data_IF_535982007759
#
_entry.id   IF_535982007759
#
_cell.length_a   1.000
_cell.length_b   1.000
_cell.length_c   1.000
_cell.angle_alpha   90.00
_cell.angle_beta   90.00
_cell.angle_gamma   90.00
#
_symmetry.space_group_name_H-M   'P 1'
#
loop_
_entity.id
_entity.type
_entity.pdbx_description
1 polymer ?
#
# COMPACT_ATOMS: atom_id res chain seq x y z
N UNK A 1 -20.49 8.54 -2.63
CA UNK A 1 -19.30 7.23 -2.38
C UNK A 1 -18.71 7.23 -1.16
N UNK A 2 -18.46 8.77 -0.43
CA UNK A 2 -17.69 9.04 0.85
C UNK A 2 -18.83 8.51 1.65
N UNK A 3 -20.44 8.94 1.64
CA UNK A 3 -21.16 8.38 2.94
C UNK A 3 -21.57 6.82 3.04
N UNK A 4 -21.00 6.14 1.91
CA UNK A 4 -20.67 4.70 2.20
C UNK A 4 -19.56 4.12 2.73
N UNK A 5 -18.66 4.75 2.65
CA UNK A 5 -17.24 4.58 3.16
C UNK A 5 -17.99 4.88 4.58
N UNK A 6 -18.05 5.84 4.92
CA UNK A 6 -18.14 6.47 6.62
C UNK A 6 -19.11 5.52 7.47
N UNK A 7 -20.20 5.23 6.45
CA UNK A 7 -21.22 4.47 7.03
C UNK A 7 -20.22 2.70 7.21
N UNK A 8 -19.41 2.04 6.45
CA UNK A 8 -19.07 0.52 6.62
C UNK A 8 -18.06 0.68 7.49
N UNK A 9 -17.55 2.05 7.79
CA UNK A 9 -16.29 2.16 8.98
C UNK A 9 -17.09 2.37 10.25
N UNK A 10 -18.56 2.48 10.61
CA UNK A 10 -19.41 3.17 11.37
C UNK A 10 -18.98 4.58 12.25
N UNK A 11 -18.54 5.20 11.21
CA UNK A 11 -18.49 6.71 11.22
C UNK A 11 -20.01 7.32 11.66
N UNK A 12 -20.04 8.15 12.27
CA UNK A 12 -21.19 8.81 12.41
C UNK A 12 -21.66 9.30 11.58
N UNK A 13 -22.69 9.97 11.67
CA UNK A 13 -23.54 10.54 10.10
C UNK A 13 -23.26 12.15 10.30
N UNK A 14 -22.72 12.57 9.54
CA UNK A 14 -22.50 14.19 9.27
C UNK A 14 -23.00 14.99 8.18
N UNK A 15 -22.91 15.64 7.65
CA UNK A 15 -23.45 16.04 6.27
C UNK A 15 -21.66 16.66 5.90
N UNK A 16 -21.09 16.15 4.85
CA UNK A 16 -19.88 16.20 4.07
C UNK A 16 -19.81 17.77 3.35
N UNK A 17 -19.32 18.29 3.74
CA UNK A 17 -18.93 19.61 3.08
C UNK A 17 -17.92 19.25 1.83
N UNK A 18 -18.72 19.96 1.08
CA UNK A 18 -18.01 20.34 -0.86
C UNK A 18 -16.96 21.29 -0.39
N UNK A 19 -16.10 20.29 -0.86
CA UNK A 19 -14.47 21.02 -0.67
C UNK A 19 -14.00 20.87 -1.85
N UNK A 20 -13.51 21.83 -2.73
CA UNK A 20 -13.21 21.71 -3.89
C UNK A 20 -11.62 21.06 -4.33
N UNK A 21 -11.24 20.92 -3.18
CA UNK A 21 -9.55 20.50 -3.26
C UNK A 21 -9.53 18.75 -2.86
N UNK A 22 -10.38 18.54 -2.28
CA UNK A 22 -10.87 17.19 -1.72
C UNK A 22 -11.38 16.23 -3.06
N UNK A 23 -12.30 16.72 -3.59
CA UNK A 23 -13.17 16.16 -4.50
C UNK A 23 -12.60 16.55 -5.75
N UNK A 24 -11.24 16.93 -6.41
CA UNK A 24 -10.04 17.09 -7.89
C UNK A 24 -9.73 15.50 -6.78
N UNK A 25 -9.26 15.53 -6.13
CA UNK A 25 -7.99 14.58 -5.31
C UNK A 25 -8.94 13.28 -5.43
N UNK A 26 -10.08 13.04 -5.08
CA UNK A 26 -11.00 12.05 -5.59
C UNK A 26 -11.08 11.33 -6.99
N UNK A 27 -11.59 12.40 -7.72
CA UNK A 27 -11.42 12.34 -9.00
C UNK A 27 -10.66 12.06 -9.69
N UNK A 28 -9.16 12.56 -9.38
CA UNK A 28 -7.59 12.12 -9.74
C UNK A 28 -7.61 10.38 -8.99
N UNK A 29 -7.76 10.02 -8.16
CA UNK A 29 -7.72 9.08 -7.72
C UNK A 29 -8.61 7.42 -8.29
N UNK A 30 -9.53 8.59 -8.44
CA UNK A 30 -11.06 7.52 -9.24
C UNK A 30 -10.46 7.25 -10.56
N UNK A 31 -10.06 8.15 -11.62
CA UNK A 31 -9.35 8.17 -12.68
C UNK A 31 -8.20 7.09 -12.70
N UNK A 32 -7.33 6.74 -12.09
CA UNK A 32 -6.02 6.25 -11.86
C UNK A 32 -6.47 5.17 -11.68
N UNK A 33 -7.36 4.61 -11.08
CA UNK A 33 -7.93 2.97 -10.70
C UNK A 33 -8.81 2.59 -11.89
N UNK A 34 -9.14 3.35 -12.69
CA UNK A 34 -9.94 3.02 -13.65
C UNK A 34 -9.16 3.02 -15.09
N UNK A 35 -8.50 3.56 -15.09
CA UNK A 35 -7.32 3.57 -16.09
C UNK A 35 -6.35 2.20 -15.75
N UNK A 36 -6.24 2.41 -14.87
CA UNK A 36 -5.25 0.98 -14.86
C UNK A 36 -5.74 -0.50 -14.85
N UNK A 37 -7.63 0.11 -14.44
CA UNK A 37 -8.51 -1.36 -14.44
C UNK A 37 -8.46 -1.58 -16.22
N UNK A 38 -8.92 -0.60 -17.02
CA UNK A 38 -9.09 -1.00 -18.11
C UNK A 38 -7.53 -1.20 -19.34
N UNK A 39 -6.36 -0.75 -18.42
CA UNK A 39 -4.83 -1.37 -19.32
C UNK A 39 -5.32 -2.68 -18.87
N UNK A 40 -5.34 -3.23 -17.43
CA UNK A 40 -5.35 -4.87 -17.33
C UNK A 40 -6.39 -5.14 -18.27
N UNK A 41 -7.56 -4.92 -18.16
CA UNK A 41 -8.93 -5.53 -18.73
C UNK A 41 -8.73 -5.86 -20.31
N UNK A 42 -8.01 -4.76 -21.01
CA UNK A 42 -7.61 -5.33 -22.19
C UNK A 42 -6.38 -6.43 -22.37
N UNK A 43 -5.73 -7.00 -21.35
CA UNK A 43 -4.66 -8.07 -21.80
C UNK A 43 -5.72 -9.32 -20.94
N UNK A 44 -6.51 -8.92 -20.37
CA UNK A 44 -7.61 -10.11 -19.89
C UNK A 44 -7.15 -10.38 -18.82
N UNK A 45 -6.64 -9.82 -18.18
CA UNK A 45 -5.80 -10.10 -16.27
C UNK A 45 -6.58 -9.38 -15.24
N UNK A 46 -8.24 -9.37 -15.14
CA UNK A 46 -8.59 -9.12 -13.80
C UNK A 46 -9.37 -10.20 -13.27
N UNK A 47 -8.41 -11.75 -13.03
CA UNK A 47 -8.68 -12.45 -11.74
C UNK A 47 -8.53 -12.27 -10.41
N UNK A 48 -8.92 -12.60 -9.92
CA UNK A 48 -8.62 -12.46 -8.32
C UNK A 48 -7.12 -12.45 -7.82
N UNK A 49 -6.48 -13.42 -8.30
CA UNK A 49 -5.18 -13.70 -8.47
C UNK A 49 -4.20 -12.31 -8.51
N UNK A 50 -4.92 -11.60 -9.49
CA UNK A 50 -4.18 -10.36 -9.87
C UNK A 50 -4.70 -9.60 -9.47
N UNK A 51 -5.25 -9.66 -8.62
CA UNK A 51 -5.70 -7.91 -7.73
C UNK A 51 -5.22 -7.73 -6.99
N UNK A 52 -3.92 -8.12 -6.11
CA UNK A 52 -2.51 -7.92 -5.82
C UNK A 52 -1.85 -6.78 -6.92
N UNK A 53 -1.43 -7.61 -7.83
CA UNK A 53 -1.08 -6.74 -8.63
C UNK A 53 -1.64 -5.58 -9.60
N UNK A 54 -2.71 -5.69 -9.99
CA UNK A 54 -3.43 -4.24 -9.76
C UNK A 54 -2.98 -3.03 -8.72
N UNK A 55 -3.07 -3.48 -7.56
CA UNK A 55 -2.86 -2.23 -6.61
C UNK A 55 -1.66 -2.12 -6.79
N UNK A 56 -0.88 -2.75 -6.95
CA UNK A 56 0.89 -2.58 -7.03
C UNK A 56 1.16 -1.76 -7.43
N UNK A 57 0.77 -2.00 -9.19
CA UNK A 57 0.51 -1.04 -10.13
C UNK A 57 -0.39 1.10 -9.83
N UNK A 58 -1.24 0.58 -8.80
CA UNK A 58 -1.72 1.64 -8.45
C UNK A 58 -0.77 2.35 -6.99
N UNK A 59 0.17 1.47 -7.20
CA UNK A 59 1.46 2.06 -5.39
C UNK A 59 0.19 1.82 -4.82
N UNK A 60 0.11 0.66 -4.76
CA UNK A 60 -0.86 0.28 -3.19
C UNK A 60 -0.64 -1.57 -2.60
N UNK A 61 -0.37 -1.49 -1.75
CA UNK A 61 -0.22 -2.81 -1.08
C UNK A 61 -0.37 -3.70 -0.16
N UNK A 62 -2.05 -3.99 -0.66
CA UNK A 62 -3.01 -4.22 0.57
C UNK A 62 -2.27 -5.97 0.72
N UNK A 63 -2.79 -6.07 1.95
CA UNK A 63 -2.19 -7.83 2.33
C UNK A 63 -3.29 -8.37 1.58
N UNK A 64 -3.37 -9.92 1.56
CA UNK A 64 -5.14 -10.64 0.98
C UNK A 64 -5.95 -10.49 2.19
N UNK A 65 -5.55 -10.44 3.45
CA UNK A 65 -6.42 -10.50 4.93
C UNK A 65 -7.09 -9.16 4.48
N UNK A 66 -6.60 -8.12 4.18
CA UNK A 66 -7.34 -6.52 4.25
C UNK A 66 -8.51 -6.53 3.14
N UNK A 67 -7.51 -7.20 1.97
CA UNK A 67 -8.58 -7.17 0.72
C UNK A 67 -10.26 -7.96 1.65
N UNK A 68 -9.75 -9.36 1.84
CA UNK A 68 -10.92 -10.12 2.05
C UNK A 68 -12.08 -9.45 3.07
N UNK A 69 -10.95 -9.01 4.31
CA UNK A 69 -11.95 -8.03 5.15
C UNK A 69 -12.76 -7.18 4.11
N UNK A 70 -12.37 -6.27 3.60
CA UNK A 70 -12.85 -4.94 3.01
C UNK A 70 -13.88 -5.64 2.09
N UNK A 71 -13.84 -6.69 1.40
CA UNK A 71 -15.08 -7.25 0.51
C UNK A 71 -16.43 -7.42 1.65
N UNK A 72 -15.86 -8.14 2.26
CA UNK A 72 -16.93 -8.52 3.65
C UNK A 72 -17.19 -7.08 3.80
N UNK A 73 -16.68 -6.29 4.20
CA UNK A 73 -17.43 -4.61 4.48
C UNK A 73 -17.88 -3.91 3.41
N UNK A 74 -17.97 -4.25 2.29
CA UNK A 74 -18.79 -3.63 0.96
C UNK A 74 -20.19 -4.67 0.50
N UNK A 75 -19.66 -6.02 0.60
CA UNK A 75 -21.03 -7.02 0.53
C UNK A 75 -21.35 -7.25 1.38
N UNK A 76 -21.80 -7.48 2.41
CA UNK A 76 -22.40 -8.00 3.70
C UNK A 76 -23.57 -9.05 3.25
N UNK A 77 -23.29 -10.33 3.88
CA UNK A 77 -24.30 -11.28 3.33
C UNK A 77 -23.53 -12.36 2.14
N UNK A 78 -22.95 -11.96 1.56
CA UNK A 78 -22.24 -12.72 0.48
C UNK A 78 -21.55 -13.87 1.20
N UNK A 79 -20.81 -14.85 0.65
CA UNK A 79 -19.57 -15.77 1.31
C UNK A 79 -18.31 -14.71 0.95
N UNK A 80 -17.86 -14.77 2.13
CA UNK A 80 -16.62 -14.14 1.98
C UNK A 80 -15.69 -14.31 1.03
N UNK A 81 -15.85 -14.66 0.54
CA UNK A 81 -14.99 -15.11 -1.17
C UNK A 81 -15.20 -13.96 -1.82
N UNK A 82 -14.23 -12.97 -2.22
CA UNK A 82 -13.70 -12.34 -3.66
C UNK A 82 -14.37 -13.20 -4.75
N UNK A 83 -15.17 -13.00 -5.60
CA UNK A 83 -15.33 -13.60 -7.00
C UNK A 83 -13.99 -13.47 -7.93
N UNK A 84 -14.05 -14.57 -8.82
CA UNK A 84 -12.93 -14.47 -9.64
C UNK A 84 -12.64 -13.83 -10.35
N UNK A 85 -13.95 -13.10 -11.42
CA UNK A 85 -13.84 -12.36 -12.18
C UNK A 85 -14.47 -11.29 -11.50
N UNK A 86 -14.00 -9.90 -11.53
CA UNK A 86 -14.01 -8.37 -10.99
C UNK A 86 -14.09 -7.84 -11.58
N UNK A 87 -15.69 -6.53 -11.51
CA UNK A 87 -15.91 -5.45 -12.10
C UNK A 87 -15.15 -4.52 -12.05
N UNK A 88 -14.85 -3.24 -12.31
CA UNK A 88 -14.50 -2.07 -12.36
C UNK A 88 -14.76 -1.70 -11.19
N UNK A 89 -16.01 -1.12 -11.31
CA UNK A 89 -16.53 -0.42 -10.02
C UNK A 89 -16.71 -1.48 -8.44
N UNK A 90 -16.51 -2.91 -8.38
CA UNK A 90 -15.69 -3.64 -7.07
C UNK A 90 -14.52 -3.42 -6.93
N UNK A 91 -13.72 -3.19 -8.12
CA UNK A 91 -12.27 -2.97 -7.55
C UNK A 91 -12.49 -1.49 -7.07
N UNK A 92 -12.76 -0.44 -7.65
CA UNK A 92 -12.87 0.84 -7.18
C UNK A 92 -13.51 0.61 -5.77
N UNK A 93 -14.28 0.27 -5.63
CA UNK A 93 -14.68 0.81 -4.10
C UNK A 93 -14.30 -0.21 -3.05
N UNK A 94 -13.35 -1.35 -3.79
CA UNK A 94 -12.44 -1.78 -2.92
C UNK A 94 -11.21 -1.06 -2.87
N UNK A 95 -10.64 -0.31 -3.31
CA UNK A 95 -9.68 0.79 -3.53
C UNK A 95 -9.94 1.86 -2.43
N UNK A 96 -11.08 2.51 -2.41
CA UNK A 96 -11.23 3.79 -1.66
C UNK A 96 -11.71 3.23 -0.53
N UNK A 97 -12.36 1.80 -0.01
CA UNK A 97 -12.93 1.22 1.29
C UNK A 97 -10.93 1.16 2.43
N UNK A 98 -10.27 0.31 1.24
CA UNK A 98 -9.06 0.71 1.78
C UNK A 98 -8.32 1.90 2.07
N UNK A 99 -8.25 2.68 1.16
CA UNK A 99 -7.45 3.73 0.81
C UNK A 99 -8.75 4.53 0.72
N UNK A 100 -9.36 5.37 2.14
CA UNK A 100 -10.59 5.93 1.55
C UNK A 100 -9.92 7.39 1.68
N UNK A 101 -10.63 8.30 0.61
CA UNK A 101 -10.10 9.64 -0.11
C UNK A 101 -10.27 10.97 1.20
N UNK A 102 -9.91 12.03 1.23
CA UNK A 102 -9.50 12.60 2.41
C UNK A 102 -11.30 13.38 2.65
N UNK A 103 -12.05 13.66 1.82
CA UNK A 103 -13.22 14.15 1.58
C UNK A 103 -14.27 13.03 2.71
N UNK A 104 -14.16 11.95 3.01
CA UNK A 104 -14.35 10.81 3.47
C UNK A 104 -14.24 11.53 5.27
N UNK A 105 -13.43 12.11 5.32
CA UNK A 105 -12.81 12.44 6.94
C UNK A 105 -14.00 11.62 8.09
N UNK A 106 -12.90 10.13 7.74
CA UNK A 106 -12.62 9.48 8.97
C UNK A 106 -12.12 9.27 9.83
N UNK A 107 -11.39 10.60 10.29
CA UNK A 107 -10.68 10.65 11.97
C UNK A 107 -9.79 9.36 12.15
N UNK A 108 -10.40 9.57 13.18
CA UNK A 108 -10.58 8.13 13.88
C UNK A 108 -10.87 6.84 13.91
N UNK A 109 -12.14 6.67 12.78
CA UNK A 109 -12.71 5.47 12.18
C UNK A 109 -11.90 5.12 11.08
N UNK A 110 -10.55 6.05 10.42
CA UNK A 110 -10.21 5.23 9.37
C UNK A 110 -9.66 3.92 9.40
N UNK A 111 -9.57 3.26 8.63
CA UNK A 111 -8.89 2.08 8.83
C UNK A 111 -7.43 2.42 9.09
N UNK A 112 -6.84 1.85 10.07
CA UNK A 112 -5.22 1.97 10.29
C UNK A 112 -4.04 1.43 8.96
N UNK A 113 -3.23 2.21 8.71
CA UNK A 113 -2.81 2.08 7.33
C UNK A 113 -1.01 1.90 7.70
N UNK A 114 -0.82 0.50 6.63
CA UNK A 114 0.49 0.57 7.09
C UNK A 114 1.22 2.01 6.31
N UNK A 115 2.12 2.77 7.27
CA UNK A 115 3.02 3.88 6.87
C UNK A 115 4.59 3.35 7.34
N UNK A 116 5.15 3.83 6.20
CA UNK A 116 6.93 3.84 6.60
C UNK A 116 7.48 3.31 8.07
N UNK A 117 6.89 4.69 8.92
CA UNK A 117 6.78 4.47 10.45
C UNK A 117 6.32 3.38 11.24
N UNK A 118 4.56 3.04 10.39
CA UNK A 118 4.03 1.84 11.16
C UNK A 118 4.06 1.13 10.18
N UNK A 119 4.96 0.16 9.85
CA UNK A 119 4.14 -0.70 8.38
C UNK A 119 3.57 -2.00 9.26
N UNK A 120 2.78 -2.72 8.21
CA UNK A 120 1.87 -2.92 8.66
C UNK A 120 2.34 -4.77 8.02
N UNK A 121 3.25 -5.71 8.34
CA UNK A 121 3.31 -7.00 7.80
C UNK A 121 2.43 -8.25 8.23
N UNK A 122 1.86 -8.62 7.33
CA UNK A 122 1.22 -9.66 7.02
C UNK A 122 0.04 -9.61 7.70
N UNK A 123 -0.56 -8.33 8.23
CA UNK A 123 -1.92 -7.90 8.96
C UNK A 123 -1.46 -7.69 10.43
N UNK A 124 -0.27 -7.69 10.94
CA UNK A 124 -0.11 -6.89 12.05
C UNK A 124 0.99 -5.72 12.18
N UNK A 125 0.81 -5.00 12.93
CA UNK A 125 1.41 -3.85 12.80
C UNK A 125 3.01 -3.88 12.84
N UNK A 126 3.91 -3.55 12.83
CA UNK A 126 4.91 -3.86 12.54
C UNK A 126 6.08 -3.77 13.67
N UNK A 127 5.33 -2.48 14.56
CA UNK A 127 5.64 -2.02 15.66
C UNK A 127 5.50 -3.24 17.10
N UNK A 128 4.09 -4.00 16.65
CA UNK A 128 4.10 -5.26 17.39
C UNK A 128 5.00 -6.29 17.64
N UNK A 129 5.57 -6.82 16.17
CA UNK A 129 7.11 -7.18 16.44
C UNK A 129 8.09 -7.43 17.00
N UNK A 130 7.97 -5.81 17.76
CA UNK A 130 9.44 -5.05 18.16
C UNK A 130 9.40 -5.15 19.42
N UNK A 131 7.88 -5.13 19.95
CA UNK A 131 7.47 -5.27 21.50
C UNK A 131 7.02 -6.85 22.06
N UNK A 132 6.62 -7.36 21.15
CA UNK A 132 6.04 -8.92 21.28
C UNK A 132 7.42 -10.19 21.44
N UNK A 133 8.41 -9.60 20.68
CA UNK A 133 9.69 -10.78 19.96
C UNK A 133 9.30 -11.56 19.18
N UNK A 134 8.47 -11.06 17.93
CA UNK A 134 7.99 -11.92 16.74
C UNK A 134 9.36 -12.84 16.20
N UNK A 135 9.39 -14.40 16.11
CA UNK A 135 10.71 -14.80 15.55
C UNK A 135 11.24 -14.95 14.28
N UNK A 136 10.31 -13.67 13.44
CA UNK A 136 11.38 -12.67 12.29
C UNK A 136 12.20 -11.82 12.43
N UNK A 137 11.66 -11.36 13.54
CA UNK A 137 13.04 -10.79 14.34
C UNK A 137 14.47 -11.62 14.82
N UNK A 138 15.39 -11.81 14.59
CA UNK A 138 16.31 -12.54 15.45
C UNK A 138 16.78 -11.13 15.21
N UNK A 139 17.72 -10.68 16.68
CA UNK A 139 18.56 -10.36 17.07
C UNK A 139 19.80 -10.22 16.23
N UNK A 140 19.85 -8.84 15.56
CA UNK A 140 21.58 -8.59 14.29
C UNK A 140 22.56 -8.37 15.67
N UNK A 141 23.03 -9.30 14.42
CA UNK A 141 24.72 -9.09 15.58
C UNK A 141 25.57 -7.96 15.31
N UNK A 142 25.30 -6.78 15.73
CA UNK A 142 26.30 -5.45 15.61
C UNK A 142 27.72 -5.38 14.71
N UNK A 143 28.35 -6.76 15.34
CA UNK A 143 29.65 -6.87 14.67
C UNK A 143 29.60 -7.18 13.37
N UNK A 144 28.48 -7.84 13.02
CA UNK A 144 28.63 -8.37 11.35
C UNK A 144 28.14 -7.29 10.18
N UNK A 145 27.18 -6.67 10.79
CA UNK A 145 26.66 -5.54 10.48
C UNK A 145 27.85 -4.82 9.82
N UNK A 146 28.64 -3.78 11.27
CA UNK A 146 29.53 -3.16 11.53
C UNK A 146 31.21 -3.65 10.32
N UNK A 147 31.38 -4.68 10.41
CA UNK A 147 32.08 -5.27 9.29
C UNK A 147 31.88 -5.27 7.60
N UNK A 148 30.36 -5.61 7.51
CA UNK A 148 30.04 -5.53 6.49
C UNK A 148 29.89 -3.83 5.64
N UNK A 149 29.32 -3.05 6.57
CA UNK A 149 29.96 -1.46 6.69
C UNK A 149 31.13 -0.81 5.92
N UNK A 150 31.87 -1.91 6.89
CA UNK A 150 33.44 -1.19 6.81
C UNK A 150 34.26 -2.06 5.40
N UNK A 151 33.46 -2.94 5.31
CA UNK A 151 34.19 -3.41 4.10
C UNK A 151 33.92 -2.68 3.32
N UNK A 152 31.97 -2.59 2.50
CA UNK A 152 31.53 -1.63 1.55
C UNK A 152 31.84 -0.25 1.19
N UNK A 153 32.34 0.16 3.02
CA UNK A 153 32.93 1.40 2.37
C UNK A 153 34.27 1.92 2.12
N UNK A 154 35.38 1.00 2.15
CA UNK A 154 36.43 0.45 1.97
C UNK A 154 36.85 0.25 0.44
N UNK A 155 35.52 -0.39 -0.27
CA UNK A 155 35.44 -0.93 -1.91
C UNK A 155 35.24 0.54 -2.30
N UNK A 156 34.44 1.31 -1.63
CA UNK A 156 33.77 2.61 -2.43
C UNK A 156 34.71 3.49 -2.47
N UNK A 157 35.77 3.55 -1.62
CA UNK A 157 37.09 4.74 -1.68
C UNK A 157 37.97 3.69 -2.66
N UNK A 158 37.77 2.90 -2.59
CA UNK A 158 38.92 1.92 -3.21
C UNK A 158 38.48 2.28 -4.91
N UNK A 159 37.57 2.10 -5.43
CA UNK A 159 36.79 2.28 -6.96
C UNK A 159 36.80 3.99 -7.05
N UNK A 160 36.63 5.05 -6.14
CA UNK A 160 36.58 6.15 -6.31
C UNK A 160 38.39 7.20 -6.24
N UNK A 161 39.36 6.21 -5.82
CA UNK A 161 40.82 6.51 -5.63
C UNK A 161 41.02 6.07 -7.39
N UNK A 162 40.50 4.61 -7.78
CA UNK A 162 40.55 3.98 -9.25
C UNK A 162 40.49 5.06 -10.47
N UNK A 163 39.32 5.59 -9.81
CA UNK A 163 38.67 6.90 -11.10
C UNK A 163 39.23 7.63 -11.60
N UNK A 164 39.77 8.53 -10.32
CA UNK A 164 40.94 9.59 -9.96
C UNK A 164 42.41 9.15 -10.50
N UNK A 165 42.72 8.07 -10.36
CA UNK A 165 43.87 7.97 -11.26
C UNK A 165 44.35 7.58 -12.77
N UNK A 166 42.71 6.98 -13.27
CA UNK A 166 42.77 6.64 -14.69
C UNK A 166 42.12 8.15 -15.08
N UNK A 167 41.27 9.03 -14.63
CA UNK A 167 41.59 10.47 -15.33
C UNK A 167 42.50 11.14 -15.21
N UNK A 168 43.68 10.53 -14.37
CA UNK A 168 44.91 11.40 -14.49
C UNK A 168 46.01 11.21 -15.27
N UNK A 169 45.81 10.15 -15.50
CA UNK A 169 46.35 9.75 -17.15
C UNK A 169 46.20 9.37 -18.51
N UNK A 170 45.20 10.31 -18.94
CA UNK A 170 44.21 10.08 -19.97
C UNK A 170 44.72 12.05 -20.24
N UNK A 171 45.08 12.67 -19.29
CA UNK A 171 45.77 13.97 -19.49
C UNK A 171 46.97 13.95 -19.45
#
# INVERSE_FOLDING_TARGET
MMSRIRRRYGAPWCPIPLVYSELEEWLDSKSKYEVAFLKRQFWMEINKRELQHYFKDCDHFPSLREMKKTWALIYPGTKSKIPNVIKMRQIVEMAFTIYPPQGASLGEWAPQRSTWVRPVIDGVEGQKYLLYGHPVLKETNIQVVAQLVTKAMRESKMKLSFIQTTSRIEH
#
